data_IF_328026804087
#
_entry.id   IF_328026804087
#
_cell.length_a   1.000
_cell.length_b   1.000
_cell.length_c   1.000
_cell.angle_alpha   90.00
_cell.angle_beta   90.00
_cell.angle_gamma   90.00
#
_symmetry.space_group_name_H-M   'P 1'
#
loop_
_entity.id
_entity.type
_entity.pdbx_description
1 polymer ?
#
# COMPACT_ATOMS: atom_id res chain seq x y z
N UNK A 1 11.50 8.09 -4.84
CA UNK A 1 12.54 8.59 -6.05
C UNK A 1 14.00 7.56 -6.40
N UNK A 2 13.72 7.27 -7.08
CA UNK A 2 15.14 6.69 -7.36
C UNK A 2 15.46 4.86 -8.41
N UNK A 3 14.27 5.45 -9.61
CA UNK A 3 14.53 4.47 -10.75
C UNK A 3 14.28 4.87 -11.90
N UNK A 4 15.43 5.68 -12.20
CA UNK A 4 15.38 5.90 -13.83
C UNK A 4 15.51 4.83 -14.70
N UNK A 5 13.97 5.02 -15.61
CA UNK A 5 13.75 3.99 -16.47
C UNK A 5 12.77 2.53 -16.11
N UNK A 6 12.33 2.66 -14.57
CA UNK A 6 11.21 1.60 -14.51
C UNK A 6 10.12 2.18 -14.47
N UNK A 7 8.87 1.58 -14.80
CA UNK A 7 7.81 1.97 -15.68
C UNK A 7 7.47 3.19 -16.18
N UNK A 8 8.17 3.71 -16.81
CA UNK A 8 8.04 4.95 -17.09
C UNK A 8 6.58 4.93 -17.91
N UNK A 9 5.81 3.82 -17.99
CA UNK A 9 4.33 4.16 -18.87
C UNK A 9 3.10 3.86 -17.98
N UNK A 10 2.37 4.55 -18.58
CA UNK A 10 0.53 4.36 -18.30
C UNK A 10 0.82 5.19 -16.84
N UNK A 11 -0.25 4.97 -15.30
CA UNK A 11 -0.48 5.44 -14.40
C UNK A 11 -0.09 4.61 -13.08
N UNK A 12 1.33 3.30 -13.55
CA UNK A 12 1.37 2.77 -12.26
C UNK A 12 2.18 3.49 -11.82
N UNK A 13 3.69 4.11 -11.74
CA UNK A 13 4.64 5.14 -11.44
C UNK A 13 4.45 6.43 -11.82
N UNK A 14 4.06 7.21 -11.05
CA UNK A 14 3.37 9.05 -11.46
C UNK A 14 4.42 9.50 -10.51
N UNK A 15 4.53 10.76 -10.61
CA UNK A 15 4.92 12.05 -9.87
C UNK A 15 3.77 12.36 -8.93
N UNK A 16 2.59 12.21 -9.30
CA UNK A 16 1.46 12.81 -8.83
C UNK A 16 0.38 11.45 -8.66
N UNK A 17 -0.33 11.11 -7.49
CA UNK A 17 -1.42 10.07 -7.90
C UNK A 17 -1.91 10.41 -5.83
N UNK A 18 -3.71 10.05 -6.19
CA UNK A 18 -4.58 9.95 -4.88
C UNK A 18 -4.00 8.70 -4.67
N UNK A 19 -4.21 8.77 -2.89
CA UNK A 19 -3.95 7.79 -1.71
C UNK A 19 -4.80 8.17 -0.26
N UNK A 20 -5.60 7.05 -0.30
CA UNK A 20 -6.00 6.71 1.01
C UNK A 20 -5.59 5.77 1.80
N UNK A 21 -5.14 6.11 3.18
CA UNK A 21 -4.53 6.04 4.03
C UNK A 21 -4.77 5.47 5.62
N UNK A 22 -4.57 4.11 5.94
CA UNK A 22 -4.71 4.02 7.23
C UNK A 22 -3.32 4.59 8.18
N UNK A 23 -3.33 5.44 9.52
CA UNK A 23 -2.80 5.68 10.45
C UNK A 23 -3.39 5.58 11.98
N UNK A 24 -2.64 4.82 12.74
CA UNK A 24 -3.54 4.37 13.97
C UNK A 24 -1.78 4.87 14.90
N UNK A 25 -2.57 5.64 15.95
CA UNK A 25 -1.65 5.85 17.78
C UNK A 25 -2.02 4.86 18.46
N UNK A 26 -1.24 3.96 18.71
CA UNK A 26 -1.07 3.78 19.95
C UNK A 26 -0.35 3.75 21.27
N UNK A 27 -0.71 3.35 22.46
CA UNK A 27 0.14 3.87 23.53
C UNK A 27 1.69 2.88 23.75
N UNK A 28 2.40 2.91 24.42
CA UNK A 28 3.69 2.37 24.09
C UNK A 28 3.54 1.10 24.47
N UNK A 29 2.79 0.19 23.91
CA UNK A 29 2.86 -0.87 23.98
C UNK A 29 2.87 -1.83 22.43
N UNK A 30 4.08 -2.88 22.82
CA UNK A 30 4.16 -3.67 21.48
C UNK A 30 2.77 -4.50 20.92
N UNK A 31 2.55 -5.10 22.17
CA UNK A 31 1.24 -5.90 22.30
C UNK A 31 0.20 -5.01 21.23
N UNK A 32 -0.35 -4.47 21.80
CA UNK A 32 -1.14 -3.75 21.41
C UNK A 32 -0.87 -2.87 19.88
N UNK A 33 0.36 -2.60 19.58
CA UNK A 33 0.70 -2.01 18.08
C UNK A 33 0.57 -2.99 16.97
N UNK A 34 1.54 -4.25 17.52
CA UNK A 34 1.01 -5.35 16.91
C UNK A 34 -0.07 -6.00 16.10
N UNK A 35 -1.09 -5.96 17.56
CA UNK A 35 -2.42 -6.22 16.76
C UNK A 35 -3.03 -5.27 16.18
N UNK A 36 -2.62 -3.90 16.34
CA UNK A 36 -3.31 -3.08 15.54
C UNK A 36 -2.58 -3.25 13.73
N UNK A 37 -1.27 -3.64 13.89
CA UNK A 37 -1.18 -3.70 12.56
C UNK A 37 -1.96 -4.71 11.82
N UNK A 38 -1.97 -5.85 12.42
CA UNK A 38 -2.68 -7.21 12.16
C UNK A 38 -4.15 -6.12 11.67
N UNK A 39 -4.97 -5.42 12.35
CA UNK A 39 -6.27 -5.31 11.78
C UNK A 39 -6.36 -4.52 11.17
N UNK A 40 -5.56 -3.64 10.73
CA UNK A 40 -4.82 -2.44 9.94
C UNK A 40 -4.44 -3.25 8.37
N UNK A 41 -3.91 -4.34 8.59
CA UNK A 41 -3.47 -5.43 7.38
C UNK A 41 -4.29 -6.20 6.94
N UNK A 42 -5.48 -6.29 7.99
CA UNK A 42 -7.24 -6.82 7.47
C UNK A 42 -7.81 -6.36 6.65
N UNK A 43 -7.87 -5.40 7.08
CA UNK A 43 -8.90 -4.30 6.49
C UNK A 43 -8.16 -3.86 5.12
N UNK A 44 -7.24 -3.96 5.03
CA UNK A 44 -6.60 -3.78 3.59
C UNK A 44 -7.02 -4.89 2.67
N UNK A 45 -6.94 -5.92 3.15
CA UNK A 45 -7.35 -7.69 2.79
C UNK A 45 -8.80 -7.15 2.47
N UNK A 46 -9.50 -7.21 3.13
CA UNK A 46 -10.93 -6.89 2.89
C UNK A 46 -11.40 -5.81 1.61
N UNK A 47 -10.75 -4.92 1.64
CA UNK A 47 -10.97 -4.10 0.59
C UNK A 47 -10.57 -4.83 -0.69
N UNK A 48 -9.14 -5.07 -0.82
CA UNK A 48 -9.09 -6.33 -2.06
C UNK A 48 -9.85 -6.87 -2.82
N UNK A 49 -10.06 -7.80 -1.76
CA UNK A 49 -11.07 -9.06 -1.37
C UNK A 49 -12.64 -8.47 -2.18
N UNK A 50 -13.01 -7.54 -1.84
CA UNK A 50 -14.67 -6.73 -1.91
C UNK A 50 -14.59 -6.29 -3.19
N UNK A 51 -13.29 -6.07 -4.13
CA UNK A 51 -12.54 -5.77 -5.13
C UNK A 51 -12.66 -6.77 -6.08
N UNK A 52 -12.14 -7.39 -5.81
CA UNK A 52 -12.37 -8.83 -6.49
C UNK A 52 -10.70 -8.96 -7.38
N UNK A 53 -9.82 -8.78 -6.63
CA UNK A 53 -8.53 -8.60 -6.93
C UNK A 53 -7.83 -9.19 -5.98
N UNK A 54 -6.79 -10.47 -6.92
CA UNK A 54 -6.13 -11.73 -6.68
C UNK A 54 -4.97 -10.93 -5.76
N UNK A 55 -4.51 -11.51 -4.50
CA UNK A 55 -3.11 -10.70 -3.80
C UNK A 55 -2.55 -11.76 -3.21
N UNK A 56 -1.26 -11.50 -2.88
CA UNK A 56 -0.54 -12.20 -1.64
C UNK A 56 0.26 -11.26 -0.91
N UNK A 57 0.20 -11.55 0.45
CA UNK A 57 0.68 -11.07 1.70
C UNK A 57 2.18 -11.51 2.04
N UNK A 58 2.92 -10.58 1.51
CA UNK A 58 4.53 -10.76 1.85
C UNK A 58 5.20 -10.22 3.37
N UNK A 59 5.58 -10.79 3.88
CA UNK A 59 6.80 -10.35 5.05
C UNK A 59 7.77 -9.62 4.72
N UNK A 60 8.06 -8.40 4.60
CA UNK A 60 9.40 -8.11 4.16
C UNK A 60 10.66 -8.55 4.51
N UNK A 61 11.71 -9.37 3.86
CA UNK A 61 13.60 -9.00 4.56
C UNK A 61 13.55 -7.79 5.95
N UNK A 62 14.45 -8.20 6.44
CA UNK A 62 15.34 -6.97 7.10
C UNK A 62 15.69 -5.87 6.60
N UNK A 63 16.44 -6.44 5.19
CA UNK A 63 17.62 -5.53 4.46
C UNK A 63 16.28 -4.70 3.89
N UNK A 64 15.38 -4.94 3.41
CA UNK A 64 14.11 -3.96 2.49
C UNK A 64 13.46 -3.04 3.50
N UNK A 65 13.44 -3.06 5.03
CA UNK A 65 12.58 -2.31 6.30
C UNK A 65 13.19 -1.23 5.54
N UNK A 66 12.94 0.41 6.19
CA UNK A 66 13.17 1.29 5.72
C UNK A 66 13.67 1.44 7.77
N UNK A 67 14.41 2.59 7.75
CA UNK A 67 14.71 2.91 9.15
C UNK A 67 13.65 3.25 10.13
N UNK A 68 12.65 3.23 9.84
CA UNK A 68 11.39 3.75 10.67
C UNK A 68 10.68 2.54 11.11
N UNK A 69 10.49 1.52 10.56
CA UNK A 69 9.97 -0.08 10.18
C UNK A 69 9.98 -1.05 10.98
N UNK A 70 9.81 -1.34 12.40
CA UNK A 70 10.36 -3.00 12.92
C UNK A 70 9.84 -4.11 12.04
N UNK A 71 8.64 -3.87 11.22
CA UNK A 71 7.99 -5.08 10.70
C UNK A 71 6.77 -4.17 9.52
N UNK A 72 6.99 -4.65 8.50
CA UNK A 72 6.32 -4.30 7.26
C UNK A 72 5.73 -5.63 6.54
N UNK A 73 4.57 -5.66 6.10
CA UNK A 73 3.83 -6.07 5.22
C UNK A 73 3.67 -5.70 4.10
N UNK A 74 3.82 -6.15 2.79
CA UNK A 74 3.30 -5.62 1.53
C UNK A 74 1.87 -6.16 0.90
N UNK A 75 1.03 -5.87 0.47
CA UNK A 75 0.04 -6.70 -0.26
C UNK A 75 0.38 -6.14 -1.62
N UNK A 76 0.82 -7.69 -2.37
CA UNK A 76 0.70 -7.01 -3.90
C UNK A 76 0.03 -8.02 -4.74
N UNK A 77 -0.83 -7.33 -5.41
CA UNK A 77 -1.90 -7.59 -6.23
C UNK A 77 -1.14 -8.06 -7.32
N UNK A 78 -2.17 -9.38 -8.25
CA UNK A 78 -1.88 -9.63 -9.22
C UNK A 78 -2.23 -9.15 -10.02
N UNK A 79 -1.30 -8.74 -11.53
CA UNK A 79 -1.70 -8.29 -12.24
C UNK A 79 -1.67 -9.35 -13.65
N UNK A 80 -2.15 -9.72 -14.42
CA UNK A 80 -2.39 -10.63 -15.52
C UNK A 80 -1.64 -10.73 -16.66
N UNK A 81 -2.13 -9.38 -17.36
CA UNK A 81 -1.49 -8.85 -18.42
C UNK A 81 0.01 -8.71 -18.19
N UNK A 82 0.42 -8.26 -17.05
CA UNK A 82 2.18 -8.45 -16.43
C UNK A 82 2.66 -9.58 -15.96
N UNK A 83 1.82 -10.39 -16.27
CA UNK A 83 2.30 -11.89 -15.32
C UNK A 83 3.03 -11.82 -14.40
N UNK A 84 2.94 -11.08 -13.34
CA UNK A 84 4.10 -10.65 -11.84
C UNK A 84 2.39 -9.63 -11.09
N UNK A 85 3.09 -10.20 -9.74
CA UNK A 85 2.93 -9.82 -8.68
C UNK A 85 2.90 -7.98 -8.43
N UNK A 86 2.68 -6.89 -8.13
CA UNK A 86 3.22 -5.54 -7.45
C UNK A 86 2.20 -4.79 -6.29
N UNK A 87 3.26 -4.29 -5.70
CA UNK A 87 3.04 -3.95 -4.39
C UNK A 87 1.87 -3.16 -4.74
N UNK A 88 0.80 -2.97 -3.86
CA UNK A 88 -0.48 -2.35 -4.20
C UNK A 88 -0.73 -1.44 -2.07
N UNK A 89 -0.38 -1.57 -1.34
CA UNK A 89 -0.40 -2.00 0.28
C UNK A 89 1.08 -1.85 0.78
N UNK A 90 1.56 -0.95 1.45
CA UNK A 90 2.44 -1.52 2.43
C UNK A 90 2.21 -0.72 4.07
N UNK A 91 2.09 -2.42 4.82
CA UNK A 91 1.68 -1.77 6.24
C UNK A 91 2.70 -1.83 6.94
N UNK A 92 2.98 -1.08 8.14
CA UNK A 92 3.94 -1.01 8.45
C UNK A 92 3.58 -0.55 9.96
N UNK A 93 4.68 -1.28 10.73
CA UNK A 93 4.65 -0.90 12.55
C UNK A 93 6.18 0.16 12.44
N UNK A 94 5.99 1.22 13.36
CA UNK A 94 7.03 2.38 13.37
C UNK A 94 7.41 2.43 14.98
N UNK A 95 6.72 1.32 15.30
CA UNK A 95 6.72 1.92 16.99
C UNK A 95 6.94 3.63 17.75
N UNK A 96 8.14 4.00 17.80
CA UNK A 96 8.30 5.10 18.43
C UNK A 96 8.74 6.09 17.55
N UNK A 97 9.36 5.76 16.94
CA UNK A 97 10.37 6.16 15.84
C UNK A 97 10.21 7.43 15.42
N UNK A 98 8.70 7.67 14.85
CA UNK A 98 8.26 8.98 14.27
C UNK A 98 8.39 9.66 15.37
N UNK A 99 7.41 9.04 16.43
CA UNK A 99 7.06 9.92 17.47
C UNK A 99 7.74 10.56 18.40
N UNK A 100 9.37 10.24 18.53
CA UNK A 100 10.21 10.66 19.05
C UNK A 100 10.58 12.01 17.80
N UNK A 101 10.38 12.18 16.83
CA UNK A 101 11.12 12.52 16.23
C UNK A 101 10.07 14.29 16.47
N UNK A 102 8.22 14.07 16.36
CA UNK A 102 7.43 14.59 16.40
C UNK A 102 7.24 15.51 17.91
N UNK A 103 7.90 14.80 18.76
CA UNK A 103 7.38 14.62 20.30
C UNK A 103 5.80 14.37 21.02
N UNK A 104 5.32 13.44 20.35
CA UNK A 104 4.17 12.73 20.48
C UNK A 104 3.83 11.77 21.44
N UNK A 105 3.62 12.04 22.90
CA UNK A 105 4.02 11.49 23.68
C UNK A 105 3.00 10.85 24.27
N UNK A 106 3.07 9.31 25.31
CA UNK A 106 1.98 8.77 25.69
C UNK A 106 1.60 9.82 27.35
N UNK A 107 0.23 10.16 27.48
CA UNK A 107 -0.02 10.95 28.25
C UNK A 107 0.10 10.17 29.65
N UNK A 108 0.69 10.42 30.89
CA UNK A 108 1.12 9.44 32.28
C UNK A 108 0.05 9.84 32.92
N UNK A 109 -0.81 8.86 33.34
CA UNK A 109 -1.80 9.12 34.16
C UNK A 109 -0.79 9.30 35.26
N UNK A 110 -1.31 10.75 36.45
CA UNK A 110 0.07 10.89 37.75
C UNK A 110 -0.66 9.82 38.28
N UNK A 111 0.61 9.02 38.25
CA UNK A 111 0.26 8.14 39.81
C UNK A 111 1.46 8.26 40.46
N UNK A 112 0.99 9.62 41.63
CA UNK A 112 1.78 9.61 42.94
C UNK A 112 2.83 11.10 42.64
N UNK A 113 2.60 11.40 43.74
CA UNK A 113 4.06 12.50 44.15
C UNK A 113 5.66 11.87 43.41
N UNK A 114 5.96 10.76 43.05
CA UNK A 114 7.33 10.13 42.29
C UNK A 114 7.76 10.42 40.84
N UNK A 115 6.90 10.95 40.11
CA UNK A 115 6.83 11.09 38.94
C UNK A 115 8.20 12.21 38.47
N UNK A 116 8.13 13.40 39.30
CA UNK A 116 8.60 14.82 39.11
C UNK A 116 9.85 14.68 38.57
N UNK A 117 10.57 13.55 39.91
CA UNK A 117 11.91 13.91 39.85
C UNK A 117 13.07 12.74 39.62
N UNK A 118 12.27 11.58 38.65
CA UNK A 118 13.24 10.36 38.12
C UNK A 118 13.65 11.16 36.83
N UNK A 119 15.42 11.23 37.12
CA UNK A 119 15.71 11.28 35.67
C UNK A 119 16.14 10.32 35.00
N UNK A 120 15.30 9.16 35.33
CA UNK A 120 15.53 7.49 34.48
C UNK A 120 14.14 7.23 33.88
N UNK A 121 13.32 8.08 34.32
CA UNK A 121 11.60 7.86 33.81
C UNK A 121 11.73 8.19 32.56
N UNK A 122 11.94 6.87 31.31
CA UNK A 122 11.93 7.25 29.96
C UNK A 122 11.21 7.95 29.74
N UNK A 123 10.40 8.92 28.89
CA UNK A 123 9.61 9.54 28.45
C UNK A 123 8.92 8.65 27.66
N UNK A 124 7.38 8.25 27.85
CA UNK A 124 6.99 7.42 27.17
C UNK A 124 6.61 7.85 25.53
N UNK A 125 6.59 7.39 24.57
CA UNK A 125 6.42 7.81 23.25
C UNK A 125 5.08 7.11 22.48
N UNK A 126 3.81 7.57 21.59
CA UNK A 126 3.24 6.61 21.23
C UNK A 126 3.68 5.63 20.30
N UNK A 127 3.13 4.56 19.80
CA UNK A 127 3.24 4.03 18.37
C UNK A 127 2.71 4.45 18.03
N UNK A 128 3.39 4.44 16.04
CA UNK A 128 2.93 5.26 15.43
C UNK A 128 2.90 3.96 13.96
N UNK A 129 1.68 3.43 13.14
CA UNK A 129 1.68 2.47 12.39
C UNK A 129 1.03 3.53 11.34
N UNK A 130 1.16 3.16 9.77
CA UNK A 130 0.44 3.74 8.48
C UNK A 130 0.35 2.25 7.47
N UNK A 131 -0.65 2.00 6.97
CA UNK A 131 -1.04 1.41 6.19
C UNK A 131 -1.91 1.93 4.87
N UNK A 132 -1.37 1.39 3.72
CA UNK A 132 -2.07 2.19 2.28
C UNK A 132 -3.55 1.06 2.65
N UNK A 133 -4.37 1.94 2.68
CA UNK A 133 -5.71 1.41 2.03
C UNK A 133 -5.72 1.18 0.33
N UNK A 134 -5.45 2.92 -0.30
CA UNK A 134 -6.16 2.25 -1.70
C UNK A 134 -4.89 3.34 -2.26
N UNK A 135 -4.01 3.10 -2.96
CA UNK A 135 -3.03 3.68 -3.95
C UNK A 135 -3.98 3.90 -5.41
N UNK A 136 -4.96 5.18 -5.99
CA UNK A 136 -5.77 4.64 -6.82
C UNK A 136 -5.15 4.41 -7.76
N UNK A 137 -3.92 4.87 -8.31
CA UNK A 137 -3.41 4.96 -9.61
C UNK A 137 -3.18 3.43 -10.29
N UNK A 138 -2.26 2.63 -9.10
CA UNK A 138 -1.95 1.20 -9.14
C UNK A 138 -2.89 0.40 -8.83
N UNK A 139 -4.24 0.52 -8.32
CA UNK A 139 -5.29 -0.24 -8.55
C UNK A 139 -5.91 -0.14 -9.32
N UNK A 140 -6.48 1.01 -10.16
CA UNK A 140 -7.11 0.90 -11.44
C UNK A 140 -6.41 0.78 -12.54
N UNK A 141 -4.94 0.08 -12.22
CA UNK A 141 -4.29 -0.65 -13.25
C UNK A 141 -4.42 -1.72 -13.06
N UNK A 142 -4.80 -2.24 -11.63
CA UNK A 142 -5.09 -3.84 -11.41
C UNK A 142 -6.08 -3.95 -11.83
N UNK A 143 -7.53 -3.38 -11.47
CA UNK A 143 -8.73 -3.24 -12.28
C UNK A 143 -8.61 -2.96 -13.38
N UNK A 144 -8.06 -2.56 -14.45
CA UNK A 144 -8.51 -2.22 -15.79
C UNK A 144 -7.39 -4.21 -16.21
N UNK A 145 -6.48 -4.59 -15.56
CA UNK A 145 -6.09 -5.89 -16.23
C UNK A 145 -7.12 -6.81 -16.02
N UNK A 146 -7.37 -6.82 -14.37
CA UNK A 146 -8.14 -8.17 -14.11
C UNK A 146 -9.99 -7.64 -14.57
N UNK A 147 -10.09 -7.28 -15.02
CA UNK A 147 -11.59 -6.42 -15.68
C UNK A 147 -11.78 -6.65 -17.51
N UNK A 148 -10.87 -6.77 -17.67
CA UNK A 148 -10.29 -7.14 -19.36
C UNK A 148 -11.23 -7.59 -19.84
N UNK A 149 -11.92 -7.82 -20.79
CA UNK A 149 -12.41 -8.32 -22.03
C UNK A 149 -12.40 -8.01 -23.48
N UNK A 150 -12.83 -8.58 -24.39
CA UNK A 150 -12.36 -8.41 -25.87
C UNK A 150 -13.12 -6.59 -25.93
N UNK A 151 -14.45 -6.74 -25.51
CA UNK A 151 -14.84 -4.87 -25.88
C UNK A 151 -14.84 -4.18 -24.73
N UNK A 152 -14.28 -4.24 -23.92
CA UNK A 152 -14.04 -3.53 -22.74
C UNK A 152 -13.51 -3.66 -21.32
N UNK A 153 -13.79 -3.04 -20.41
CA UNK A 153 -13.43 -3.50 -18.74
C UNK A 153 -14.59 -3.26 -17.75
N UNK A 154 -14.83 -4.41 -17.18
CA UNK A 154 -15.85 -4.64 -16.22
C UNK A 154 -15.46 -4.25 -14.77
N UNK A 155 -16.74 -3.09 -14.40
CA UNK A 155 -16.40 -2.66 -12.95
C UNK A 155 -16.56 -3.54 -12.19
N UNK A 156 -16.06 -3.76 -11.08
CA UNK A 156 -16.29 -4.36 -9.57
C UNK A 156 -17.45 -3.58 -9.47
N UNK A 157 -18.79 -5.25 -8.80
CA UNK A 157 -19.74 -4.90 -8.62
C UNK A 157 -20.23 -3.57 -6.96
N UNK A 158 -18.91 -3.57 -6.07
CA UNK A 158 -18.98 -2.37 -5.27
C UNK A 158 -18.69 -1.03 -5.46
N UNK A 159 -18.41 -1.17 -7.05
CA UNK A 159 -17.61 0.34 -7.10
C UNK A 159 -19.15 0.63 -8.16
N UNK A 160 -19.90 -0.09 -8.62
CA UNK A 160 -21.51 0.50 -9.42
C UNK A 160 -22.16 1.41 -8.83
N UNK A 161 -21.87 1.55 -7.43
CA UNK A 161 -22.67 2.46 -6.64
C UNK A 161 -22.43 3.90 -6.92
N UNK A 162 -20.93 3.92 -7.15
CA UNK A 162 -20.33 5.38 -7.06
C UNK A 162 -19.85 5.75 -8.30
N UNK A 163 -20.30 4.50 -9.48
CA UNK A 163 -20.15 5.26 -10.82
C UNK A 163 -21.00 5.72 -11.42
N UNK A 164 -22.33 6.40 -10.83
CA UNK A 164 -23.65 6.33 -11.49
C UNK A 164 -24.40 4.76 -11.61
N UNK A 165 -24.11 4.28 -11.64
CA UNK A 165 -25.17 2.85 -12.04
C UNK A 165 -23.87 2.37 -13.41
N UNK A 166 -22.81 2.60 -14.09
CA UNK A 166 -21.97 2.13 -14.97
C UNK A 166 -20.78 1.01 -14.43
N UNK A 167 -21.22 -0.08 -14.99
CA UNK A 167 -21.05 -1.57 -15.00
C UNK A 167 -20.22 -1.86 -15.58
N UNK A 168 -19.56 -1.40 -17.13
CA UNK A 168 -19.09 -1.21 -18.31
C UNK A 168 -18.02 -0.35 -18.63
N UNK A 169 -16.94 -0.30 -19.13
CA UNK A 169 -16.34 0.56 -20.01
C UNK A 169 -16.08 0.16 -20.99
N UNK A 170 -16.73 0.53 -22.57
CA UNK A 170 -16.29 0.04 -23.68
C UNK A 170 -15.15 0.59 -24.23
N UNK A 171 -14.24 -0.03 -25.23
CA UNK A 171 -13.43 0.62 -26.02
C UNK A 171 -13.38 1.35 -26.66
N UNK A 172 -12.80 2.57 -26.72
CA UNK A 172 -12.97 4.24 -27.53
C UNK A 172 -12.07 3.79 -28.56
N UNK A 173 -11.09 3.50 -28.12
CA UNK A 173 -9.78 3.17 -29.25
C UNK A 173 -9.20 1.94 -29.11
N UNK A 174 -9.07 1.83 -30.49
CA UNK A 174 -7.66 0.05 -30.71
C UNK A 174 -6.72 0.45 -30.27
N UNK A 175 -6.12 -0.46 -29.66
CA UNK A 175 -4.88 -0.82 -29.21
C UNK A 175 -3.49 -0.10 -29.82
N UNK A 176 -2.73 0.68 -28.86
CA UNK A 176 -1.92 1.77 -28.75
C UNK A 176 -0.59 0.74 -29.80
N UNK A 177 0.07 1.21 -31.11
CA UNK A 177 1.15 1.17 -31.65
C UNK A 177 2.08 0.96 -31.00
N UNK A 178 2.61 -0.26 -30.60
CA UNK A 178 4.23 -0.03 -29.94
C UNK A 178 5.15 0.25 -30.44
N UNK A 179 6.05 1.42 -30.00
CA UNK A 179 6.91 1.56 -30.92
C UNK A 179 8.57 0.53 -31.15
N UNK A 180 8.78 0.98 -32.07
CA UNK A 180 10.14 0.16 -32.30
C UNK A 180 10.95 -0.11 -30.89
N UNK A 181 11.23 1.05 -30.42
CA UNK A 181 12.31 0.84 -28.97
C UNK A 181 11.78 0.14 -27.80
N UNK A 182 10.09 -0.35 -28.30
CA UNK A 182 9.17 -0.59 -26.88
C UNK A 182 9.03 -2.03 -27.52
N UNK A 183 8.87 -2.53 -28.58
CA UNK A 183 8.93 -4.20 -28.83
C UNK A 183 10.35 -4.52 -28.81
N UNK A 184 11.56 -3.91 -28.36
CA UNK A 184 12.63 -4.57 -28.39
C UNK A 184 12.90 -4.44 -27.03
N UNK A 185 12.27 -3.61 -26.09
CA UNK A 185 11.96 -4.11 -24.81
C UNK A 185 11.16 -4.87 -23.89
N UNK A 186 10.09 -5.15 -24.55
CA UNK A 186 9.31 -6.63 -24.13
C UNK A 186 10.09 -7.89 -24.60
N UNK A 187 11.02 -8.21 -25.57
CA UNK A 187 11.26 -9.23 -25.62
C UNK A 187 12.48 -9.17 -24.97
N UNK A 188 13.29 -8.34 -24.13
CA UNK A 188 14.56 -8.23 -23.60
C UNK A 188 13.91 -9.12 -21.93
N UNK A 189 12.83 -8.38 -21.66
CA UNK A 189 12.29 -8.72 -20.04
C UNK A 189 11.48 -10.38 -20.53
N UNK A 190 11.25 -10.69 -21.81
CA UNK A 190 10.54 -11.83 -21.99
C UNK A 190 12.03 -12.66 -22.14
N UNK A 191 13.01 -12.56 -22.17
CA UNK A 191 14.47 -13.47 -22.11
C UNK A 191 15.37 -13.56 -21.30
N UNK A 192 14.81 -12.97 -19.99
CA UNK A 192 15.32 -12.97 -18.75
C UNK A 192 14.29 -13.67 -17.54
N UNK A 193 12.84 -14.44 -17.94
CA UNK A 193 12.65 -14.79 -17.23
C UNK A 193 13.11 -16.51 -17.86
#
# INVERSE_FOLDING_TARGET
AGSSAKDIRGIFRVHQFEKIEQFCVTADDLELSSAEQMKMRLAAEEFYQSLGIAYRVVCLVSSELNDAAIKKYDLEGWFPGQNSYRELVSCSNCTDYQARGVGTRCGQKKTGEKGKNDLTARASYCHLLNSTLCATGRVICCLLETGQTEEGVKIPEVLVPFMGGIDFLPFVRGPMELTKGEKAGRKAGKAKK
#
